data_IF_023430306104
#
_entry.id   IF_023430306104
#
_cell.length_a   1.000
_cell.length_b   1.000
_cell.length_c   1.000
_cell.angle_alpha   90.00
_cell.angle_beta   90.00
_cell.angle_gamma   90.00
#
_symmetry.space_group_name_H-M   'P 1'
#
loop_
_entity.id
_entity.type
_entity.pdbx_description
1 polymer ?
#
# COMPACT_ATOMS: atom_id res chain seq x y z
N UNK A 1 4.14 -34.21 -27.85
CA UNK A 1 3.73 -33.01 -28.04
C UNK A 1 4.11 -32.63 -29.18
N UNK A 2 2.85 -32.25 -30.35
CA UNK A 2 3.83 -32.10 -31.43
C UNK A 2 3.97 -30.52 -31.63
N UNK A 3 5.14 -29.83 -32.05
CA UNK A 3 5.12 -28.39 -32.65
C UNK A 3 4.76 -28.13 -34.01
N UNK A 4 3.54 -27.27 -34.25
CA UNK A 4 3.31 -27.32 -35.79
C UNK A 4 4.24 -26.58 -36.36
N UNK A 5 5.57 -25.44 -36.11
CA UNK A 5 6.11 -24.88 -36.27
C UNK A 5 7.03 -25.84 -36.87
N UNK A 6 7.66 -26.84 -35.93
CA UNK A 6 8.63 -28.10 -36.80
C UNK A 6 7.84 -28.96 -38.20
N UNK A 7 6.73 -29.16 -37.76
CA UNK A 7 5.68 -29.86 -38.64
C UNK A 7 6.12 -28.91 -39.48
N UNK A 8 5.65 -27.58 -40.04
CA UNK A 8 5.55 -27.01 -41.29
C UNK A 8 7.18 -26.85 -41.80
N UNK A 9 8.19 -26.53 -41.12
CA UNK A 9 9.67 -26.31 -41.49
C UNK A 9 9.73 -28.09 -42.05
N UNK A 10 9.54 -29.54 -42.08
CA UNK A 10 9.70 -30.41 -42.24
C UNK A 10 9.17 -30.86 -43.63
N UNK A 11 7.88 -30.34 -43.32
CA UNK A 11 7.22 -30.01 -44.90
C UNK A 11 7.85 -29.27 -46.27
N UNK A 12 8.31 -28.43 -45.41
CA UNK A 12 8.66 -27.48 -46.92
C UNK A 12 10.54 -28.04 -47.27
N UNK A 13 11.29 -28.47 -46.31
CA UNK A 13 12.32 -29.50 -46.25
C UNK A 13 12.21 -30.33 -47.23
N UNK A 14 11.46 -31.08 -47.11
CA UNK A 14 11.15 -32.50 -48.00
C UNK A 14 10.57 -32.08 -49.71
N UNK A 15 10.46 -31.02 -49.78
CA UNK A 15 10.28 -30.72 -51.00
C UNK A 15 11.63 -29.92 -52.04
N UNK A 16 12.28 -29.95 -51.59
CA UNK A 16 13.41 -29.23 -51.95
C UNK A 16 15.14 -30.16 -52.15
N UNK A 17 14.97 -31.58 -52.12
CA UNK A 17 15.69 -32.06 -52.35
C UNK A 17 16.75 -33.14 -52.21
N UNK A 18 17.39 -31.81 -50.66
CA UNK A 18 18.59 -31.66 -50.37
C UNK A 18 18.52 -32.32 -48.86
N UNK A 19 19.43 -32.72 -48.16
CA UNK A 19 19.62 -33.16 -46.85
C UNK A 19 18.77 -31.94 -46.13
N UNK A 20 17.59 -32.25 -45.37
CA UNK A 20 16.65 -31.59 -44.31
C UNK A 20 17.41 -31.50 -43.14
N UNK A 21 17.98 -30.47 -43.10
CA UNK A 21 18.41 -29.41 -42.01
C UNK A 21 17.32 -28.41 -41.54
N UNK A 22 17.57 -28.39 -40.34
CA UNK A 22 16.76 -27.28 -39.24
C UNK A 22 18.20 -26.54 -38.94
N UNK A 23 18.28 -25.02 -38.92
CA UNK A 23 18.74 -24.14 -38.10
C UNK A 23 18.84 -23.64 -37.30
N UNK A 24 18.89 -23.60 -35.96
CA UNK A 24 18.38 -22.99 -34.42
C UNK A 24 19.51 -22.01 -34.39
N UNK A 25 19.48 -20.50 -34.30
CA UNK A 25 19.97 -19.75 -34.38
C UNK A 25 19.96 -18.71 -33.05
N UNK A 26 20.77 -18.45 -31.81
CA UNK A 26 20.91 -17.92 -30.90
C UNK A 26 20.52 -18.43 -29.64
N UNK A 27 20.85 -19.36 -29.63
CA UNK A 27 20.47 -19.93 -28.36
C UNK A 27 21.59 -21.12 -28.09
N UNK A 28 21.89 -21.55 -27.04
CA UNK A 28 23.47 -22.59 -26.98
C UNK A 28 22.95 -23.67 -27.10
N UNK A 29 23.93 -24.65 -27.90
CA UNK A 29 23.93 -25.84 -28.54
C UNK A 29 23.11 -26.60 -27.62
N UNK A 30 23.51 -26.40 -26.08
CA UNK A 30 23.21 -27.50 -24.75
C UNK A 30 21.30 -27.23 -24.23
N UNK A 31 20.81 -25.88 -24.51
CA UNK A 31 19.73 -25.67 -24.24
C UNK A 31 18.63 -26.41 -25.84
N UNK A 32 19.01 -26.44 -26.55
CA UNK A 32 18.50 -26.97 -27.79
C UNK A 32 18.39 -28.21 -27.50
N UNK A 33 19.68 -29.25 -27.22
CA UNK A 33 19.29 -30.55 -26.88
C UNK A 33 18.36 -30.80 -25.78
N UNK A 34 18.41 -29.95 -24.62
CA UNK A 34 17.49 -29.84 -23.58
C UNK A 34 16.01 -29.80 -23.93
N UNK A 35 15.73 -29.09 -24.96
CA UNK A 35 14.56 -28.73 -25.36
C UNK A 35 13.98 -29.69 -26.44
N UNK A 36 15.00 -30.56 -27.02
CA UNK A 36 14.89 -31.82 -28.31
C UNK A 36 14.38 -32.85 -27.07
N UNK A 37 15.13 -33.21 -25.79
CA UNK A 37 14.86 -33.98 -25.07
C UNK A 37 13.52 -34.25 -24.46
N UNK A 38 12.96 -32.36 -23.67
CA UNK A 38 11.68 -32.21 -23.07
C UNK A 38 10.54 -32.88 -24.65
N UNK A 39 10.95 -32.10 -25.75
CA UNK A 39 9.90 -32.13 -26.91
C UNK A 39 9.86 -33.95 -27.03
N UNK A 40 10.41 -34.51 -27.04
CA UNK A 40 10.45 -36.06 -27.18
C UNK A 40 10.08 -36.56 -25.86
N UNK A 41 10.74 -37.00 -25.52
CA UNK A 41 10.45 -37.71 -23.74
C UNK A 41 9.73 -37.01 -22.31
N UNK A 42 9.71 -35.85 -22.71
CA UNK A 42 8.93 -34.82 -21.72
C UNK A 42 9.88 -35.12 -20.45
N UNK A 43 10.91 -34.81 -20.25
CA UNK A 43 11.73 -35.67 -19.09
C UNK A 43 12.73 -34.12 -19.63
N UNK A 44 13.30 -33.72 -18.07
CA UNK A 44 14.57 -32.83 -17.81
C UNK A 44 14.94 -33.13 -16.58
N UNK A 45 16.50 -32.84 -16.98
CA UNK A 45 16.76 -32.95 -15.26
C UNK A 45 16.61 -31.03 -14.56
N UNK A 46 16.55 -30.95 -13.42
CA UNK A 46 16.26 -29.61 -12.67
C UNK A 46 17.50 -28.73 -12.55
N UNK A 47 18.27 -29.19 -12.61
CA UNK A 47 19.74 -28.16 -12.82
C UNK A 47 19.38 -27.23 -14.53
N UNK A 48 19.04 -28.77 -15.58
CA UNK A 48 19.59 -28.29 -16.64
C UNK A 48 17.87 -27.24 -17.11
N UNK A 49 17.21 -27.40 -16.16
CA UNK A 49 16.07 -26.37 -16.12
C UNK A 49 16.54 -24.90 -15.88
N UNK A 50 16.86 -24.88 -14.66
CA UNK A 50 17.44 -23.79 -13.96
C UNK A 50 18.21 -22.94 -15.01
N UNK A 51 19.47 -23.65 -15.87
CA UNK A 51 20.22 -23.08 -16.09
C UNK A 51 19.29 -22.38 -17.61
N UNK A 52 18.94 -23.25 -17.99
CA UNK A 52 18.45 -22.80 -19.46
C UNK A 52 17.38 -22.35 -19.66
N UNK A 53 16.14 -21.90 -18.58
CA UNK A 53 14.96 -21.77 -18.48
C UNK A 53 14.60 -20.86 -19.27
N UNK A 54 15.13 -19.25 -19.76
CA UNK A 54 14.99 -18.43 -20.47
C UNK A 54 15.10 -18.66 -21.73
N UNK A 55 16.26 -19.35 -22.32
CA UNK A 55 16.36 -20.16 -23.53
C UNK A 55 15.21 -21.18 -23.94
N UNK A 56 15.00 -21.78 -23.39
CA UNK A 56 13.21 -23.11 -23.54
C UNK A 56 12.42 -22.33 -23.39
N UNK A 57 11.76 -21.13 -22.32
CA UNK A 57 11.14 -20.48 -22.70
C UNK A 57 11.05 -19.91 -24.20
N UNK A 58 12.28 -19.40 -24.72
CA UNK A 58 11.97 -18.63 -26.07
C UNK A 58 11.64 -19.75 -26.88
N UNK A 59 12.42 -20.70 -26.81
CA UNK A 59 12.49 -22.43 -27.86
C UNK A 59 10.51 -22.49 -27.84
N UNK A 60 10.30 -22.22 -26.65
CA UNK A 60 9.00 -23.11 -26.68
C UNK A 60 7.71 -22.08 -27.15
N UNK A 61 8.45 -21.05 -26.98
CA UNK A 61 7.20 -20.10 -27.81
C UNK A 61 7.53 -20.15 -29.15
N UNK A 62 8.65 -20.12 -29.61
CA UNK A 62 9.04 -19.83 -30.77
C UNK A 62 8.61 -20.97 -31.64
N UNK A 63 8.77 -21.97 -31.47
CA UNK A 63 8.41 -23.20 -31.94
C UNK A 63 7.08 -23.90 -31.52
N UNK A 64 5.72 -23.04 -30.85
CA UNK A 64 4.58 -23.03 -30.38
C UNK A 64 4.19 -24.44 -29.97
N UNK A 65 4.45 -24.17 -28.71
CA UNK A 65 4.25 -25.23 -27.61
C UNK A 65 3.73 -24.85 -26.50
N UNK A 66 2.71 -23.91 -26.29
CA UNK A 66 2.15 -23.35 -25.33
C UNK A 66 2.43 -24.41 -23.51
N UNK A 67 2.39 -25.83 -23.80
CA UNK A 67 2.46 -26.63 -22.75
C UNK A 67 3.56 -26.51 -21.77
N UNK A 68 4.28 -26.48 -22.85
CA UNK A 68 6.06 -26.69 -21.95
C UNK A 68 6.40 -24.95 -21.97
N UNK A 69 6.01 -24.04 -22.75
CA UNK A 69 6.18 -22.68 -22.17
C UNK A 69 5.99 -22.58 -20.89
N UNK A 70 4.30 -22.74 -20.92
CA UNK A 70 3.87 -22.77 -19.47
C UNK A 70 4.80 -23.61 -17.65
N UNK A 71 4.96 -24.02 -18.38
CA UNK A 71 5.95 -25.15 -17.30
C UNK A 71 7.16 -24.28 -17.07
N UNK A 72 7.88 -24.01 -18.40
CA UNK A 72 8.83 -23.15 -17.81
C UNK A 72 8.38 -21.17 -17.32
N UNK A 73 7.76 -20.64 -17.75
CA UNK A 73 6.77 -19.81 -16.99
C UNK A 73 6.89 -19.93 -15.04
N UNK A 74 5.75 -21.13 -15.01
CA UNK A 74 6.30 -21.60 -14.08
C UNK A 74 6.97 -21.70 -12.96
N UNK A 75 8.51 -22.07 -13.60
CA UNK A 75 9.63 -22.51 -12.89
C UNK A 75 9.85 -21.26 -12.47
N UNK A 76 10.22 -20.23 -13.65
CA UNK A 76 10.40 -18.92 -13.40
C UNK A 76 9.67 -18.36 -12.10
N UNK A 77 8.89 -17.93 -12.11
CA UNK A 77 7.57 -17.41 -11.23
C UNK A 77 7.96 -18.14 -9.68
N UNK A 78 8.45 -19.43 -9.16
CA UNK A 78 8.25 -19.90 -8.16
C UNK A 78 9.77 -19.87 -8.37
N UNK A 79 10.76 -19.85 -8.36
CA UNK A 79 12.16 -19.69 -7.93
C UNK A 79 13.73 -19.46 -8.54
N UNK A 80 13.32 -19.20 -9.92
CA UNK A 80 14.25 -18.39 -11.03
C UNK A 80 14.51 -17.13 -10.87
N UNK A 81 13.28 -16.57 -10.47
CA UNK A 81 13.19 -15.07 -10.45
C UNK A 81 14.31 -14.30 -9.71
N UNK A 82 15.02 -13.54 -9.73
CA UNK A 82 16.36 -13.13 -8.77
C UNK A 82 16.24 -11.42 -9.12
N UNK A 83 16.78 -10.72 -8.59
CA UNK A 83 17.36 -9.19 -8.82
C UNK A 83 18.05 -9.02 -9.79
N UNK A 84 19.02 -9.92 -9.86
CA UNK A 84 20.15 -10.14 -11.02
C UNK A 84 19.02 -10.17 -12.63
N UNK A 85 18.10 -10.92 -12.64
CA UNK A 85 17.81 -11.55 -13.66
C UNK A 85 16.14 -10.60 -14.38
N UNK A 86 15.75 -9.88 -13.13
CA UNK A 86 14.40 -9.40 -13.46
C UNK A 86 14.40 -8.77 -14.70
N UNK A 87 15.47 -7.74 -14.89
CA UNK A 87 15.20 -7.13 -16.17
C UNK A 87 15.20 -8.25 -17.49
N UNK A 88 15.89 -8.89 -17.35
CA UNK A 88 15.97 -9.73 -19.14
C UNK A 88 14.68 -10.55 -18.82
N UNK A 89 14.35 -11.25 -17.40
CA UNK A 89 13.18 -11.71 -17.26
C UNK A 89 11.91 -11.53 -17.68
N UNK A 90 11.60 -9.68 -17.62
CA UNK A 90 10.64 -9.35 -17.98
C UNK A 90 10.68 -8.91 -19.21
N UNK A 91 11.47 -8.52 -20.02
CA UNK A 91 11.69 -8.33 -21.06
C UNK A 91 11.50 -9.49 -22.18
N UNK A 92 12.09 -10.91 -21.70
CA UNK A 92 11.39 -12.25 -22.27
C UNK A 92 10.03 -12.39 -22.08
N UNK A 93 9.78 -12.33 -21.08
CA UNK A 93 8.23 -12.23 -21.12
C UNK A 93 7.54 -11.83 -21.78
N UNK A 94 7.89 -10.00 -21.88
CA UNK A 94 6.97 -9.38 -23.49
C UNK A 94 7.09 -10.19 -24.60
N UNK A 95 8.47 -10.64 -25.08
CA UNK A 95 8.68 -11.13 -26.28
C UNK A 95 8.05 -12.06 -26.24
N UNK A 96 7.92 -12.83 -25.47
CA UNK A 96 7.11 -14.42 -25.49
C UNK A 96 5.76 -14.84 -24.83
N UNK A 97 4.86 -12.96 -24.97
CA UNK A 97 3.51 -13.19 -24.79
C UNK A 97 3.53 -13.70 -23.30
N UNK A 98 3.93 -13.92 -22.16
CA UNK A 98 3.74 -13.87 -21.03
C UNK A 98 3.38 -13.19 -19.74
N UNK A 99 2.22 -12.27 -19.68
CA UNK A 99 1.82 -11.28 -19.15
C UNK A 99 1.49 -11.46 -17.59
N UNK A 100 1.73 -12.54 -17.01
CA UNK A 100 1.08 -12.57 -15.83
C UNK A 100 3.31 -12.70 -14.99
N UNK A 101 3.85 -13.01 -16.08
CA UNK A 101 4.94 -12.75 -15.32
C UNK A 101 6.00 -11.83 -15.98
N UNK A 102 5.54 -11.05 -16.99
CA UNK A 102 5.80 -9.47 -16.91
C UNK A 102 4.99 -8.52 -15.71
N UNK A 103 4.46 -9.02 -14.89
CA UNK A 103 3.08 -8.15 -14.09
C UNK A 103 4.22 -8.12 -12.48
N UNK A 104 4.86 -9.68 -12.61
CA UNK A 104 5.54 -10.39 -11.46
C UNK A 104 7.01 -9.48 -11.43
N UNK A 105 7.38 -9.70 -12.53
CA UNK A 105 8.65 -9.10 -13.07
C UNK A 105 9.20 -7.47 -12.70
N UNK A 106 7.94 -6.84 -13.13
CA UNK A 106 7.49 -5.20 -12.72
C UNK A 106 7.55 -4.59 -11.50
N UNK A 107 6.61 -5.52 -10.80
CA UNK A 107 6.55 -5.56 -9.02
C UNK A 107 7.70 -5.56 -8.39
N UNK A 108 8.50 -6.39 -9.00
CA UNK A 108 9.97 -7.30 -8.44
C UNK A 108 10.80 -5.74 -8.34
N UNK A 109 11.15 -5.32 -9.66
CA UNK A 109 11.85 -4.05 -10.45
C UNK A 109 11.14 -3.19 -9.63
N UNK A 110 10.19 -2.51 -9.19
CA UNK A 110 9.74 -1.62 -8.70
C UNK A 110 9.58 -1.88 -7.16
N UNK A 111 9.88 -2.83 -6.55
CA UNK A 111 9.45 -3.45 -5.11
C UNK A 111 11.42 -2.97 -4.73
N UNK A 112 12.45 -3.17 -5.36
CA UNK A 112 13.43 -3.42 -5.25
C UNK A 112 14.51 -2.44 -6.35
N UNK A 113 14.23 -1.26 -6.79
CA UNK A 113 14.57 -0.65 -7.85
C UNK A 113 16.00 -0.11 -7.58
N UNK A 114 16.45 0.24 -5.93
CA UNK A 114 17.84 0.79 -5.61
C UNK A 114 18.69 -0.56 -5.94
N UNK A 115 18.34 -1.93 -5.67
CA UNK A 115 19.31 -2.75 -5.77
C UNK A 115 19.42 -3.36 -7.19
N UNK A 116 18.33 -3.34 -8.11
CA UNK A 116 18.16 -3.96 -10.00
C UNK A 116 18.84 -2.37 -10.51
N UNK A 117 18.83 -1.29 -10.44
CA UNK A 117 19.07 -0.40 -11.15
C UNK A 117 20.39 -0.60 -11.05
N UNK A 118 21.30 -1.07 -10.01
CA UNK A 118 23.15 -1.67 -10.05
C UNK A 118 23.28 -2.69 -11.03
N UNK A 119 22.37 -3.77 -10.95
CA UNK A 119 22.66 -4.68 -12.06
C UNK A 119 22.72 -4.79 -13.36
N UNK A 120 24.02 -5.43 -13.84
CA UNK A 120 24.42 -5.38 -14.96
C UNK A 120 23.59 -5.16 -16.05
N UNK A 121 21.92 -6.52 -15.98
CA UNK A 121 20.78 -6.75 -16.92
C UNK A 121 20.47 -5.45 -16.81
N UNK A 122 20.18 -4.49 -16.04
CA UNK A 122 19.79 -3.35 -16.33
C UNK A 122 20.37 -2.06 -16.65
N UNK A 123 21.87 -1.91 -16.71
CA UNK A 123 22.93 -1.52 -17.45
C UNK A 123 22.92 -1.29 -18.96
N UNK A 124 22.55 -2.68 -19.32
CA UNK A 124 22.36 -2.76 -20.96
C UNK A 124 21.54 -2.72 -21.31
N UNK A 125 20.28 -3.19 -20.53
CA UNK A 125 18.76 -2.68 -20.90
C UNK A 125 18.61 -1.46 -21.34
N UNK A 126 19.38 -0.20 -20.36
CA UNK A 126 19.63 1.57 -20.66
C UNK A 126 19.84 0.96 -21.86
N UNK A 127 21.45 0.67 -22.13
CA UNK A 127 21.67 1.24 -23.33
C UNK A 127 21.37 0.75 -24.95
N UNK A 128 20.86 -0.52 -24.37
CA UNK A 128 20.02 -1.38 -25.65
C UNK A 128 18.35 -0.77 -26.38
N UNK A 129 17.74 -0.33 -24.98
CA UNK A 129 16.40 -0.16 -25.08
C UNK A 129 16.38 1.43 -23.71
N UNK A 130 15.71 2.66 -24.23
CA UNK A 130 16.25 4.00 -23.57
C UNK A 130 14.88 3.94 -23.35
N UNK A 131 13.56 3.61 -23.97
CA UNK A 131 12.34 3.82 -23.91
C UNK A 131 11.54 2.96 -23.12
N UNK A 132 12.34 1.80 -23.13
CA UNK A 132 12.04 0.88 -21.34
C UNK A 132 12.69 1.09 -20.56
N UNK A 133 13.79 1.78 -20.06
CA UNK A 133 13.92 2.64 -19.14
C UNK A 133 12.90 3.74 -18.30
N UNK A 134 12.65 4.29 -19.58
CA UNK A 134 11.63 5.73 -19.29
C UNK A 134 10.24 4.63 -18.25
N UNK A 135 9.68 3.64 -19.26
CA UNK A 135 8.87 2.88 -19.01
C UNK A 135 8.60 2.53 -17.13
N UNK A 136 9.96 1.62 -17.01
CA UNK A 136 10.08 1.56 -15.97
C UNK A 136 10.27 2.06 -14.56
N UNK A 137 10.94 3.14 -15.29
CA UNK A 137 11.13 4.99 -14.16
C UNK A 137 10.15 5.29 -13.82
N UNK A 138 9.09 5.22 -14.65
CA UNK A 138 7.71 6.18 -14.76
C UNK A 138 6.59 5.06 -13.45
N UNK A 139 6.82 3.86 -13.62
CA UNK A 139 6.26 2.62 -12.84
C UNK A 139 6.73 2.71 -11.49
N UNK A 140 8.13 2.96 -11.69
CA UNK A 140 9.02 3.05 -9.83
C UNK A 140 8.03 4.44 -8.99
N UNK A 141 7.98 5.99 -10.40
CA UNK A 141 8.05 6.79 -9.45
C UNK A 141 6.41 7.23 -8.71
N UNK A 142 5.34 6.37 -9.53
CA UNK A 142 3.90 6.27 -9.33
C UNK A 142 3.76 5.50 -8.51
N UNK A 143 5.00 4.17 -8.02
CA UNK A 143 4.48 3.59 -7.31
C UNK A 143 4.91 3.92 -5.89
N UNK A 144 6.19 4.77 -5.93
CA UNK A 144 6.51 5.52 -4.50
C UNK A 144 5.58 6.76 -4.07
N UNK A 145 5.22 7.88 -5.22
CA UNK A 145 3.74 8.18 -5.06
C UNK A 145 2.66 7.97 -3.88
N UNK A 146 2.16 6.56 -4.57
CA UNK A 146 1.13 5.80 -4.43
C UNK A 146 1.27 5.22 -2.98
N UNK A 147 2.55 5.18 -2.53
CA UNK A 147 3.39 4.42 -1.22
C UNK A 147 2.75 5.95 -0.04
N UNK A 148 3.99 6.80 -0.84
CA UNK A 148 3.94 8.08 0.11
C UNK A 148 2.58 8.61 0.30
N UNK A 149 1.63 8.52 -0.39
CA UNK A 149 -0.23 8.87 -0.49
C UNK A 149 -0.51 8.20 0.75
N UNK A 150 -0.26 6.81 0.75
CA UNK A 150 -0.91 5.83 1.52
C UNK A 150 -0.53 6.03 2.92
N UNK A 151 0.97 6.15 3.43
CA UNK A 151 1.58 6.52 4.25
C UNK A 151 0.86 7.87 4.98
N UNK A 152 0.61 9.09 3.87
CA UNK A 152 0.01 10.04 4.64
C UNK A 152 -1.28 9.95 4.96
N UNK A 153 -2.13 9.06 4.13
CA UNK A 153 -3.44 8.71 4.74
C UNK A 153 -3.74 8.08 5.91
N UNK A 154 -2.85 7.01 6.18
CA UNK A 154 -2.97 6.24 7.56
C UNK A 154 -2.48 7.62 8.87
N UNK A 155 -1.37 8.07 8.23
CA UNK A 155 -0.84 8.78 9.51
C UNK A 155 -1.80 10.20 9.78
N UNK A 156 -2.39 10.68 9.00
CA UNK A 156 -3.59 11.53 8.97
C UNK A 156 -4.85 11.13 9.82
N UNK A 157 -5.20 9.53 9.53
CA UNK A 157 -6.31 9.12 10.08
C UNK A 157 -6.04 8.20 11.31
N UNK A 158 -4.66 8.45 12.03
CA UNK A 158 -4.09 7.73 13.09
C UNK A 158 -4.32 9.45 14.29
N UNK A 159 -4.55 10.34 13.69
CA UNK A 159 -4.63 11.57 13.93
C UNK A 159 -5.69 11.94 14.40
N UNK A 160 -6.95 11.67 13.34
CA UNK A 160 -8.52 11.68 13.88
C UNK A 160 -8.73 10.45 15.08
N UNK A 161 -8.09 9.54 15.13
CA UNK A 161 -8.81 8.06 15.91
C UNK A 161 -8.03 9.01 17.18
N UNK A 162 -6.94 9.45 17.16
CA UNK A 162 -5.82 10.01 18.51
C UNK A 162 -7.41 10.93 19.24
N UNK A 163 -8.15 11.82 18.13
CA UNK A 163 -8.79 12.75 18.71
C UNK A 163 -10.16 12.37 19.06
N UNK A 164 -10.26 11.50 18.06
CA UNK A 164 -12.00 10.35 18.63
C UNK A 164 -11.85 9.92 20.55
N UNK A 165 -10.43 9.39 20.38
CA UNK A 165 -10.11 8.88 21.92
C UNK A 165 -10.29 9.59 22.98
N UNK A 166 -10.09 11.01 22.43
CA UNK A 166 -9.66 12.14 23.33
C UNK A 166 -11.22 12.64 23.55
N UNK A 167 -11.84 12.36 22.53
CA UNK A 167 -13.34 12.93 22.78
C UNK A 167 -14.13 11.85 24.23
N UNK A 168 -13.89 10.76 23.93
CA UNK A 168 -14.64 9.69 24.83
C UNK A 168 -13.99 9.91 25.81
N UNK A 169 -12.15 9.85 26.41
CA UNK A 169 -12.08 10.67 27.38
C UNK A 169 -12.44 12.02 28.09
N UNK A 170 -12.68 12.71 27.55
CA UNK A 170 -13.71 13.83 27.97
C UNK A 170 -15.14 13.50 28.43
N UNK A 171 -15.21 12.70 27.57
CA UNK A 171 -16.86 12.71 28.13
C UNK A 171 -16.79 11.67 29.66
N UNK A 172 -16.09 10.86 29.58
CA UNK A 172 -15.98 9.75 30.58
C UNK A 172 -15.21 10.64 31.94
N UNK A 173 -14.33 11.87 31.54
CA UNK A 173 -13.83 12.62 32.62
C UNK A 173 -15.35 13.27 33.24
N UNK A 174 -16.18 14.10 32.58
CA UNK A 174 -16.82 15.19 32.86
C UNK A 174 -18.29 14.05 33.50
N UNK A 175 -18.62 13.45 32.99
CA UNK A 175 -19.06 12.44 33.24
C UNK A 175 -19.30 11.32 34.50
N UNK A 176 -18.43 10.46 34.38
CA UNK A 176 -17.96 9.33 35.78
C UNK A 176 -16.93 10.00 36.35
N UNK A 177 -16.18 11.17 36.40
CA UNK A 177 -15.66 11.89 37.03
C UNK A 177 -14.10 10.46 37.00
N UNK A 178 -12.54 11.09 36.82
CA UNK A 178 -11.45 9.93 36.44
C UNK A 178 -10.39 10.90 37.43
N UNK A 179 -9.76 10.21 37.97
CA UNK A 179 -8.89 10.55 39.01
C UNK A 179 -9.21 11.70 39.92
N UNK A 180 -8.50 12.69 39.76
CA UNK A 180 -8.66 13.87 40.88
C UNK A 180 -9.60 15.27 40.27
N UNK A 181 -10.42 14.27 38.91
CA UNK A 181 -11.33 15.54 38.38
C UNK A 181 -12.90 15.27 37.72
N UNK A 182 -13.67 15.23 38.44
CA UNK A 182 -15.31 14.67 37.79
C UNK A 182 -16.27 15.80 37.87
N UNK A 183 -17.17 15.38 37.90
CA UNK A 183 -18.68 16.40 38.36
C UNK A 183 -18.29 16.80 39.66
N UNK A 184 -18.98 17.86 40.01
CA UNK A 184 -19.38 18.20 41.77
C UNK A 184 -20.61 17.38 42.57
N UNK A 185 -21.07 16.82 41.91
CA UNK A 185 -22.20 15.76 42.34
C UNK A 185 -21.61 14.65 43.10
N UNK A 186 -20.39 13.85 42.46
CA UNK A 186 -19.85 12.44 42.44
C UNK A 186 -18.64 12.56 43.81
N UNK A 187 -18.36 12.10 44.52
CA UNK A 187 -17.23 11.42 45.57
C UNK A 187 -16.35 10.71 44.48
N UNK A 188 -15.43 11.12 44.00
CA UNK A 188 -14.15 10.40 43.41
C UNK A 188 -13.60 9.29 43.72
N UNK A 189 -13.63 7.95 43.30
CA UNK A 189 -12.67 7.11 43.46
C UNK A 189 -11.41 7.37 43.36
N UNK A 190 -10.45 7.44 44.22
CA UNK A 190 -9.21 7.63 44.39
C UNK A 190 -8.53 5.94 43.60
N UNK A 191 -8.65 5.98 42.29
CA UNK A 191 -7.73 4.48 41.92
C UNK A 191 -6.60 4.39 41.53
N UNK A 192 -6.19 3.57 42.67
CA UNK A 192 -4.61 3.26 42.13
C UNK A 192 -4.07 3.04 41.16
N UNK A 193 -5.18 2.38 40.20
CA UNK A 193 -4.86 1.26 38.77
C UNK A 193 -5.13 2.73 37.71
N UNK A 194 -4.16 2.71 36.54
CA UNK A 194 -4.46 3.61 35.52
C UNK A 194 -5.49 3.49 34.52
N UNK A 195 -6.50 4.52 34.30
CA UNK A 195 -7.38 4.67 33.91
C UNK A 195 -7.52 3.83 32.17
N UNK A 196 -9.04 3.20 31.77
CA UNK A 196 -8.51 2.44 30.72
C UNK A 196 -8.54 3.32 29.47
N UNK A 197 -8.74 4.98 29.72
CA UNK A 197 -8.94 5.83 28.53
C UNK A 197 -7.24 6.70 28.10
N UNK A 198 -6.69 6.34 27.15
CA UNK A 198 -4.90 6.64 27.60
C UNK A 198 -4.97 8.37 27.24
N UNK A 199 -6.12 8.98 26.84
CA UNK A 199 -5.58 10.26 26.52
C UNK A 199 -6.24 11.04 28.24
N UNK A 200 -6.52 10.47 28.86
CA UNK A 200 -7.26 10.78 30.16
C UNK A 200 -6.48 11.63 30.84
N UNK A 201 -5.06 11.39 31.41
CA UNK A 201 -3.44 11.71 31.84
C UNK A 201 -3.57 13.27 31.21
N UNK A 202 -3.38 13.10 29.43
CA UNK A 202 -3.25 14.42 28.77
C UNK A 202 -4.26 15.31 29.13
N UNK A 203 -5.89 15.00 29.16
CA UNK A 203 -6.62 15.82 29.63
C UNK A 203 -7.46 16.51 30.47
N UNK A 204 -6.54 15.66 31.64
CA UNK A 204 -6.71 16.15 33.12
C UNK A 204 -6.17 17.52 33.47
N UNK A 205 -4.45 17.59 32.72
CA UNK A 205 -3.90 18.41 33.11
C UNK A 205 -4.33 19.71 32.34
N UNK A 206 -5.29 19.56 31.43
CA UNK A 206 -5.61 20.72 30.12
C UNK A 206 -6.78 21.10 30.91
N UNK A 207 -7.64 20.25 31.67
CA UNK A 207 -8.76 20.94 32.24
C UNK A 207 -8.57 21.73 33.79
N UNK A 208 -7.41 21.07 34.50
CA UNK A 208 -6.80 21.86 35.80
C UNK A 208 -6.28 23.13 35.12
N UNK A 209 -5.75 23.35 34.23
CA UNK A 209 -5.06 24.29 33.77
C UNK A 209 -6.09 24.87 33.14
N UNK A 210 -7.07 24.86 32.93
CA UNK A 210 -8.27 25.86 32.16
C UNK A 210 -8.96 26.13 33.07
N UNK A 211 -9.18 25.63 34.09
CA UNK A 211 -10.18 26.01 35.64
C UNK A 211 -9.34 26.84 36.31
N UNK A 212 -7.86 27.07 36.12
CA UNK A 212 -6.69 27.99 36.56
C UNK A 212 -6.48 29.27 36.14
N UNK A 213 -6.54 29.40 35.09
CA UNK A 213 -5.96 30.32 33.84
C UNK A 213 -6.48 31.38 33.86
N UNK A 214 -5.82 32.85 34.00
CA UNK A 214 -6.14 33.76 34.24
C UNK A 214 -6.67 34.00 32.93
N UNK A 215 -5.75 34.07 31.70
CA UNK A 215 -5.71 34.48 30.44
C UNK A 215 -6.88 33.36 29.59
N UNK A 216 -7.76 32.37 30.21
CA UNK A 216 -8.39 31.54 29.34
C UNK A 216 -9.51 32.71 28.57
N UNK A 217 -10.19 33.28 29.16
CA UNK A 217 -10.81 34.71 28.35
C UNK A 217 -10.21 35.53 27.31
N UNK A 218 -8.60 35.87 27.44
CA UNK A 218 -8.22 36.84 26.54
C UNK A 218 -7.10 36.06 25.45
N UNK A 219 -7.65 35.39 25.17
CA UNK A 219 -6.80 34.54 24.20
C UNK A 219 -5.20 34.45 24.15
N UNK A 220 -4.97 34.84 24.90
CA UNK A 220 -3.27 34.79 25.24
C UNK A 220 -2.71 33.27 25.77
N UNK A 221 -3.21 32.07 25.90
CA UNK A 221 -3.05 30.75 26.46
C UNK A 221 -3.72 29.91 25.29
N UNK A 222 -2.17 28.96 24.81
CA UNK A 222 -2.28 28.29 23.49
C UNK A 222 -2.72 26.75 24.25
N UNK A 223 -2.87 26.69 25.61
CA UNK A 223 -3.29 25.63 26.42
C UNK A 223 -5.08 25.82 26.47
N UNK A 224 -4.85 26.91 26.51
CA UNK A 224 -6.66 27.55 26.92
C UNK A 224 -7.69 27.46 25.25
N UNK A 225 -6.69 27.40 24.49
CA UNK A 225 -7.35 27.56 23.01
C UNK A 225 -7.36 26.16 22.17
N UNK A 226 -6.66 25.55 22.56
CA UNK A 226 -6.87 23.72 22.75
C UNK A 226 -7.97 23.08 23.23
N UNK A 227 -7.93 23.56 24.40
CA UNK A 227 -9.36 23.09 25.65
C UNK A 227 -10.94 23.55 24.93
N UNK A 228 -10.88 24.96 24.86
CA UNK A 228 -11.66 25.54 23.84
C UNK A 228 -11.90 24.74 22.68
N UNK A 229 -11.12 24.20 21.54
CA UNK A 229 -11.70 23.82 20.30
C UNK A 229 -11.56 21.74 20.87
N UNK A 230 -11.08 21.37 21.96
CA UNK A 230 -11.81 19.84 22.22
C UNK A 230 -13.04 20.25 22.94
N UNK A 231 -13.53 21.50 23.46
CA UNK A 231 -15.24 21.47 23.79
C UNK A 231 -16.07 21.97 22.58
N UNK A 232 -15.40 22.80 21.52
CA UNK A 232 -15.93 23.17 20.27
C UNK A 232 -16.75 21.72 19.48
N UNK A 233 -15.03 20.79 19.51
CA UNK A 233 -15.74 19.68 18.78
C UNK A 233 -16.97 18.73 19.17
N UNK A 234 -16.80 18.54 20.59
CA UNK A 234 -17.33 17.48 21.74
C UNK A 234 -18.68 18.11 20.95
N UNK A 235 -18.96 19.20 21.35
CA UNK A 235 -20.59 20.06 21.40
C UNK A 235 -20.98 19.27 19.68
N UNK A 236 -19.89 19.19 18.94
CA UNK A 236 -20.52 18.97 17.32
C UNK A 236 -21.14 17.45 17.30
N UNK A 237 -20.15 16.69 17.92
CA UNK A 237 -20.12 15.49 17.65
C UNK A 237 -21.16 14.92 19.25
N UNK A 238 -21.78 15.49 19.91
CA UNK A 238 -22.49 15.48 20.79
C UNK A 238 -24.14 15.40 20.35
N UNK A 239 -24.53 14.20 20.37
CA UNK A 239 -26.30 14.09 20.35
C UNK A 239 -27.60 14.44 21.41
N UNK A 240 -26.25 14.78 22.83
CA UNK A 240 -27.24 14.81 23.92
C UNK A 240 -27.75 16.12 23.85
N UNK A 241 -29.29 16.54 24.46
CA UNK A 241 -29.88 17.52 24.37
C UNK A 241 -28.64 18.91 25.30
N UNK A 242 -28.87 20.12 24.95
CA UNK A 242 -27.45 21.60 25.51
C UNK A 242 -28.03 21.00 27.18
N UNK A 243 -28.82 20.74 27.69
CA UNK A 243 -28.96 20.83 28.97
C UNK A 243 -28.61 19.37 29.83
N UNK A 244 -28.70 18.13 28.87
CA UNK A 244 -28.19 16.87 29.38
C UNK A 244 -27.02 16.61 29.66
N UNK A 245 -25.75 16.90 28.41
CA UNK A 245 -24.89 16.60 28.50
C UNK A 245 -23.70 17.36 29.45
N UNK A 246 -23.18 16.47 30.50
CA UNK A 246 -22.03 16.93 31.44
C UNK A 246 -20.58 17.79 30.95
N UNK A 247 -20.67 17.98 29.93
CA UNK A 247 -19.36 18.38 29.24
C UNK A 247 -19.14 19.90 29.47
N UNK A 248 -18.53 20.58 29.96
CA UNK A 248 -18.32 22.28 29.70
C UNK A 248 -18.45 22.78 28.58
N UNK A 249 -19.67 23.92 28.72
CA UNK A 249 -19.52 24.59 27.34
C UNK A 249 -20.47 23.82 26.39
N UNK A 250 -20.66 22.65 26.16
CA UNK A 250 -21.14 21.50 25.57
C UNK A 250 -22.76 22.58 24.87
N UNK A 251 -23.92 23.17 25.86
CA UNK A 251 -24.57 24.14 24.89
C UNK A 251 -24.16 25.16 24.28
N UNK A 252 -22.88 26.11 24.97
CA UNK A 252 -22.84 27.73 24.37
C UNK A 252 -22.43 27.50 23.01
N UNK A 253 -21.68 26.03 22.78
CA UNK A 253 -21.23 25.93 21.19
C UNK A 253 -22.30 25.44 20.43
N UNK A 254 -23.17 24.72 20.65
CA UNK A 254 -24.23 24.32 19.81
C UNK A 254 -24.93 25.10 19.52
N UNK A 255 -24.99 26.61 20.16
CA UNK A 255 -25.75 27.85 20.30
C UNK A 255 -25.03 28.67 19.29
N UNK A 256 -23.83 28.25 19.22
CA UNK A 256 -22.93 29.02 18.50
C UNK A 256 -22.46 28.41 16.84
N UNK A 257 -22.85 26.83 17.06
CA UNK A 257 -22.75 26.44 15.95
C UNK A 257 -24.02 26.59 14.57
N UNK A 258 -25.04 26.72 15.55
CA UNK A 258 -26.42 27.27 14.89
C UNK A 258 -26.36 28.61 14.47
N UNK A 259 -25.87 29.36 15.12
CA UNK A 259 -25.50 30.88 14.39
C UNK A 259 -24.45 31.08 13.19
N UNK A 260 -23.65 30.39 13.63
CA UNK A 260 -22.10 30.12 12.61
C UNK A 260 -22.26 29.79 10.97
N UNK A 261 -23.54 29.42 10.66
CA UNK A 261 -23.78 28.82 9.82
C UNK A 261 -24.16 30.14 8.51
N UNK A 262 -24.07 30.78 8.90
CA UNK A 262 -23.66 31.97 8.31
C UNK A 262 -22.57 32.46 7.99
N UNK A 263 -21.46 32.33 8.48
CA UNK A 263 -19.76 31.98 8.16
C UNK A 263 -19.55 30.63 7.40
N UNK A 264 -19.77 30.80 6.09
CA UNK A 264 -19.36 29.42 5.12
C UNK A 264 -18.01 28.70 5.42
N UNK A 265 -16.94 29.72 5.83
CA UNK A 265 -15.58 29.08 5.77
C UNK A 265 -15.19 27.92 7.07
N UNK A 266 -15.94 28.27 8.02
CA UNK A 266 -15.42 28.26 9.31
C UNK A 266 -16.52 26.71 9.91
N UNK A 267 -17.80 26.96 9.52
CA UNK A 267 -19.01 25.59 9.48
C UNK A 267 -18.12 24.63 8.42
N UNK A 268 -17.39 24.66 7.01
CA UNK A 268 -17.31 23.41 6.42
C UNK A 268 -15.92 23.28 6.96
N UNK A 269 -15.25 23.89 7.44
CA UNK A 269 -13.75 22.81 8.52
C UNK A 269 -14.25 22.18 9.14
N UNK A 270 -15.56 22.57 10.52
CA UNK A 270 -15.72 21.74 10.98
C UNK A 270 -16.86 20.38 10.99
N UNK A 271 -17.39 20.69 9.91
CA UNK A 271 -18.06 19.64 9.03
C UNK A 271 -17.25 18.78 9.09
N UNK A 272 -15.99 18.88 8.06
CA UNK A 272 -14.77 18.11 7.66
C UNK A 272 -14.20 17.17 9.04
N UNK A 273 -14.20 18.15 9.54
CA UNK A 273 -13.24 17.50 10.97
C UNK A 273 -13.69 16.40 11.30
N UNK A 274 -15.23 16.69 11.84
CA UNK A 274 -16.40 15.77 12.24
C UNK A 274 -16.47 14.73 11.54
N UNK A 275 -16.55 15.00 10.24
CA UNK A 275 -16.69 13.59 9.55
C UNK A 275 -15.69 12.79 9.67
N UNK A 276 -14.42 13.37 9.50
CA UNK A 276 -13.18 12.53 9.66
C UNK A 276 -12.67 11.86 10.99
N UNK A 277 -13.43 12.15 11.75
CA UNK A 277 -13.18 11.94 13.21
C UNK A 277 -14.50 10.91 13.61
N UNK A 278 -15.91 10.79 12.72
CA UNK A 278 -16.32 9.65 12.54
C UNK A 278 -15.73 8.61 11.89
N UNK A 279 -15.32 8.84 10.63
CA UNK A 279 -14.89 7.75 9.48
C UNK A 279 -13.71 6.80 10.29
N UNK A 280 -12.68 7.39 10.94
CA UNK A 280 -11.69 6.78 11.73
C UNK A 280 -11.97 5.67 12.56
N UNK A 281 -13.34 6.44 13.41
CA UNK A 281 -13.87 5.60 13.97
C UNK A 281 -14.59 3.68 13.66
N UNK A 282 -15.51 4.25 12.26
CA UNK A 282 -16.10 3.24 12.34
C UNK A 282 -15.19 2.25 11.41
N UNK A 283 -14.11 2.52 10.97
CA UNK A 283 -12.48 1.25 10.08
C UNK A 283 -11.76 0.76 11.26
N UNK A 284 -12.08 1.35 12.62
CA UNK A 284 -11.10 0.09 13.30
C UNK A 284 -12.16 -0.45 14.89
N UNK A 285 -13.49 -0.27 14.76
CA UNK A 285 -14.62 -1.07 14.86
C UNK A 285 -15.07 -2.16 14.65
#
# INVERSE_FOLDING_TARGET
MASPVMKKMLKQSKNRGRRNSISIRGVPHDAVRVFLRLLYSSRYEEEEMNQYAMHLLVLFHAFGIPSLKNLCIQKLEKGLLTLENAVDVFQLARLCDAPRLCLLCNRMIVDNFPAVSNTEGWKVMKQSNPFLETELLESVVEADSRKKERMKKMEERKIYLQLHEAMEALVHICRDGCRTIGPHDKQLKQSVAPCSFPACRGLESLIRHFAACKKRVSGGCTHCRRMWQLFELHSRLCGENSNGCKVPLCGHFKEKAAHEQSKKKDAVRWKLLVSKVLEARTLCS
#
